data_IF_640370625887
#
_entry.id   IF_640370625887
#
_cell.length_a   1.000
_cell.length_b   1.000
_cell.length_c   1.000
_cell.angle_alpha   90.00
_cell.angle_beta   90.00
_cell.angle_gamma   90.00
#
_symmetry.space_group_name_H-M   'P 1'
#
loop_
_entity.id
_entity.type
_entity.pdbx_description
1 polymer ?
#
# COMPACT_ATOMS: atom_id res chain seq x y z
N UNK A 1 48.57 1.89 -53.28
CA UNK A 1 47.88 2.18 -51.94
C UNK A 1 47.44 1.83 -51.41
N UNK A 2 46.58 0.72 -51.73
CA UNK A 2 45.95 -0.43 -50.95
C UNK A 2 46.92 -1.49 -49.96
N UNK A 3 48.24 -1.67 -50.14
CA UNK A 3 49.25 -2.51 -49.89
C UNK A 3 49.82 -1.53 -48.58
N UNK A 4 49.94 -0.41 -48.69
CA UNK A 4 50.76 0.71 -48.20
C UNK A 4 49.88 0.55 -46.78
N UNK A 5 48.68 1.06 -46.39
CA UNK A 5 48.19 0.98 -45.94
C UNK A 5 48.04 -0.29 -44.95
N UNK A 6 47.88 -1.19 -44.94
CA UNK A 6 47.94 -2.37 -44.30
C UNK A 6 49.22 -2.72 -43.96
N UNK A 7 50.57 -2.06 -44.48
CA UNK A 7 51.75 -2.54 -43.79
C UNK A 7 51.76 -1.09 -42.42
N UNK A 8 51.21 -0.09 -42.72
CA UNK A 8 50.66 1.22 -41.26
C UNK A 8 50.50 0.58 -40.42
N UNK A 9 49.00 -0.22 -40.69
CA UNK A 9 48.11 -0.77 -39.60
C UNK A 9 48.77 -1.70 -39.09
N UNK A 10 49.17 -2.83 -40.04
CA UNK A 10 50.75 -3.98 -38.78
C UNK A 10 51.82 -3.41 -38.51
N UNK A 11 52.09 -2.25 -38.44
CA UNK A 11 53.18 -1.53 -37.44
C UNK A 11 52.52 -0.73 -36.43
N UNK A 12 51.25 -0.55 -36.54
CA UNK A 12 50.71 0.38 -35.53
C UNK A 12 50.30 -0.34 -34.32
N UNK A 13 49.71 -2.11 -34.79
CA UNK A 13 49.33 -2.72 -33.35
C UNK A 13 50.89 -3.52 -32.86
N UNK A 14 51.97 -3.27 -33.90
CA UNK A 14 53.25 -3.42 -32.79
C UNK A 14 53.60 -2.69 -31.73
N UNK A 15 53.06 -1.35 -31.84
CA UNK A 15 53.92 -0.62 -30.80
C UNK A 15 53.18 -0.35 -29.33
N UNK A 16 52.28 -1.65 -28.66
CA UNK A 16 51.73 -1.66 -27.92
C UNK A 16 52.23 -2.94 -27.27
N UNK A 17 52.87 -3.52 -27.71
CA UNK A 17 53.52 -4.94 -26.58
C UNK A 17 55.04 -4.22 -26.37
N UNK A 18 55.36 -3.15 -25.41
CA UNK A 18 56.36 -3.17 -25.07
C UNK A 18 55.99 -3.85 -23.39
N UNK A 19 57.08 -5.10 -23.51
CA UNK A 19 56.42 -6.14 -22.31
C UNK A 19 57.57 -5.12 -21.30
N UNK A 20 56.70 -4.93 -19.92
CA UNK A 20 57.48 -4.52 -18.96
C UNK A 20 58.48 -5.10 -18.17
N UNK A 21 59.93 -4.13 -18.01
CA UNK A 21 60.85 -4.57 -17.61
C UNK A 21 60.83 -5.16 -16.22
N UNK A 22 59.52 -5.29 -16.29
CA UNK A 22 59.31 -5.80 -14.49
C UNK A 22 58.51 -7.17 -14.81
N UNK A 23 57.98 -7.68 -15.80
CA UNK A 23 56.89 -8.56 -16.10
C UNK A 23 58.18 -9.68 -16.51
N UNK A 24 57.73 -10.94 -16.20
CA UNK A 24 57.81 -12.28 -16.82
C UNK A 24 59.23 -12.74 -17.67
N UNK A 25 60.32 -12.01 -18.21
CA UNK A 25 61.36 -11.92 -18.78
C UNK A 25 62.88 -12.46 -17.73
N UNK A 26 62.67 -12.88 -16.35
CA UNK A 26 63.81 -12.87 -15.52
C UNK A 26 63.96 -14.43 -15.29
N UNK A 27 63.47 -15.24 -16.50
CA UNK A 27 63.34 -17.35 -15.69
C UNK A 27 63.35 -17.18 -14.41
N UNK A 28 62.65 -16.61 -13.69
CA UNK A 28 62.10 -17.28 -12.41
C UNK A 28 60.92 -17.72 -12.69
N UNK A 29 60.26 -19.30 -12.39
CA UNK A 29 59.47 -19.82 -12.49
C UNK A 29 58.48 -19.27 -11.43
N UNK A 30 57.63 -18.48 -11.76
CA UNK A 30 56.76 -17.19 -11.37
C UNK A 30 55.64 -17.86 -10.70
N UNK A 31 54.84 -17.95 -9.89
CA UNK A 31 53.84 -18.29 -8.89
C UNK A 31 52.77 -17.83 -9.98
N UNK A 32 52.41 -16.79 -11.12
CA UNK A 32 52.38 -15.69 -11.93
C UNK A 32 52.28 -15.56 -13.31
N UNK A 33 51.76 -16.98 -13.82
CA UNK A 33 51.78 -17.47 -15.39
C UNK A 33 50.73 -16.67 -15.84
N UNK A 34 50.50 -15.75 -16.38
CA UNK A 34 48.92 -15.49 -16.62
C UNK A 34 49.02 -13.82 -16.77
N UNK A 35 48.09 -13.06 -17.06
CA UNK A 35 47.96 -11.15 -17.52
C UNK A 35 48.47 -10.87 -16.13
N UNK A 36 49.43 -10.20 -15.85
CA UNK A 36 49.56 -9.18 -14.83
C UNK A 36 48.39 -8.35 -14.90
N UNK A 37 47.39 -8.28 -13.84
CA UNK A 37 46.69 -7.07 -13.40
C UNK A 37 47.73 -5.54 -13.60
N UNK A 38 47.62 -4.69 -14.33
CA UNK A 38 48.13 -3.24 -14.15
C UNK A 38 47.60 -2.29 -13.25
N UNK A 39 48.77 -1.98 -12.34
CA UNK A 39 48.28 -0.68 -11.06
C UNK A 39 47.15 -0.23 -11.11
N UNK A 40 47.12 0.57 -12.34
CA UNK A 40 45.95 1.29 -12.73
C UNK A 40 44.43 0.81 -12.95
N UNK A 41 44.65 -0.35 -13.41
CA UNK A 41 43.13 -1.45 -13.49
C UNK A 41 43.04 -2.09 -11.95
N UNK A 42 43.78 -2.43 -11.38
CA UNK A 42 43.23 -2.77 -10.21
C UNK A 42 43.06 -1.67 -9.14
N UNK A 43 43.53 -0.38 -9.48
CA UNK A 43 42.79 0.77 -8.81
C UNK A 43 41.47 1.37 -9.41
N UNK A 44 41.15 1.01 -10.67
CA UNK A 44 40.13 1.36 -11.12
C UNK A 44 38.98 0.34 -10.90
N UNK A 45 39.34 -0.91 -10.70
CA UNK A 45 38.31 -1.90 -10.26
C UNK A 45 38.04 -2.31 -8.73
N UNK A 46 38.92 -1.87 -7.91
CA UNK A 46 38.86 -1.63 -6.76
C UNK A 46 37.95 -0.27 -6.25
N UNK A 47 38.26 0.85 -6.87
CA UNK A 47 37.59 1.86 -6.61
C UNK A 47 35.47 1.90 -7.64
N UNK A 48 35.56 0.99 -8.02
CA UNK A 48 34.45 0.98 -8.92
C UNK A 48 33.52 0.14 -7.81
N UNK A 49 34.37 -1.14 -7.72
CA UNK A 49 33.74 -2.16 -6.67
C UNK A 49 33.47 -0.94 -5.39
N UNK A 50 34.35 -0.56 -4.62
CA UNK A 50 33.88 -0.07 -3.39
C UNK A 50 32.69 0.99 -3.83
N UNK A 51 32.49 1.81 -5.18
CA UNK A 51 31.67 2.02 -5.31
C UNK A 51 30.31 1.56 -5.52
N UNK A 52 30.25 0.75 -6.10
CA UNK A 52 29.23 -0.69 -5.75
C UNK A 52 28.48 -0.60 -4.80
N UNK A 53 29.93 -1.64 -3.66
CA UNK A 53 29.28 -1.55 -2.43
C UNK A 53 28.12 -0.49 -1.79
N UNK A 54 29.18 0.48 -1.81
CA UNK A 54 28.23 1.64 -1.23
C UNK A 54 26.80 1.92 -1.15
N UNK A 55 26.44 2.44 -2.87
CA UNK A 55 25.46 2.29 -3.62
C UNK A 55 24.15 1.29 -3.11
N UNK A 56 25.15 0.13 -2.99
CA UNK A 56 24.28 -1.13 -2.81
C UNK A 56 23.80 -1.48 -0.88
N UNK A 57 24.52 -0.81 -0.42
CA UNK A 57 24.42 -0.66 0.93
C UNK A 57 23.52 0.56 1.08
N UNK A 58 22.79 1.58 0.45
CA UNK A 58 22.15 2.24 0.59
C UNK A 58 20.52 1.84 -0.18
N UNK A 59 20.72 1.63 -1.64
CA UNK A 59 19.98 0.96 -2.16
C UNK A 59 19.10 -0.33 -1.91
N UNK A 60 19.77 -0.94 -1.57
CA UNK A 60 19.18 -2.28 -0.79
C UNK A 60 17.94 -2.15 0.28
N UNK A 61 18.40 -1.58 1.49
CA UNK A 61 17.91 -1.28 2.32
C UNK A 61 16.55 -0.13 1.83
N UNK A 62 16.82 0.52 0.76
CA UNK A 62 15.37 1.78 0.42
C UNK A 62 14.93 0.35 -0.21
N UNK A 63 14.85 0.29 -1.14
CA UNK A 63 14.02 -1.25 -1.92
C UNK A 63 13.39 -2.23 -1.46
N UNK A 64 14.09 -3.13 -0.10
CA UNK A 64 13.80 -3.26 0.43
C UNK A 64 12.58 -2.94 1.47
N UNK A 65 12.56 -1.73 2.13
CA UNK A 65 11.52 -1.07 2.92
C UNK A 65 10.35 -0.90 1.56
N UNK A 66 10.73 -0.24 0.32
CA UNK A 66 9.92 0.24 -0.18
C UNK A 66 8.71 -1.23 -0.96
N UNK A 67 9.33 -2.12 -1.35
CA UNK A 67 9.09 -3.12 -1.42
C UNK A 67 8.31 -4.41 -0.53
N UNK A 68 9.05 -4.30 0.59
CA UNK A 68 8.92 -4.93 1.90
C UNK A 68 6.69 -5.27 1.65
N UNK A 69 6.16 -3.85 1.88
CA UNK A 69 4.55 -3.98 2.09
C UNK A 69 4.30 -4.90 0.92
N UNK A 70 4.50 -5.35 -0.13
CA UNK A 70 4.14 -5.98 -1.27
C UNK A 70 4.00 -7.82 -0.90
N UNK A 71 5.28 -8.06 0.11
CA UNK A 71 5.43 -9.61 0.54
C UNK A 71 4.76 -9.96 1.83
N UNK A 72 4.98 -8.65 2.56
CA UNK A 72 4.22 -8.67 3.78
C UNK A 72 2.87 -8.55 3.89
N UNK A 73 1.88 -9.14 3.73
CA UNK A 73 0.58 -9.25 3.92
C UNK A 73 0.29 -9.42 5.39
N UNK A 74 0.02 -8.65 6.41
CA UNK A 74 -0.20 -8.77 8.00
C UNK A 74 -1.72 -8.70 7.93
N UNK A 75 -2.00 -10.46 8.29
CA UNK A 75 -3.22 -10.95 8.24
C UNK A 75 -4.39 -9.98 9.13
N UNK A 76 -5.39 -8.97 8.88
CA UNK A 76 -5.86 -7.93 9.43
C UNK A 76 -6.81 -8.67 10.71
N UNK A 77 -6.28 -8.68 11.97
CA UNK A 77 -6.69 -9.10 13.50
C UNK A 77 -7.93 -8.34 13.52
N UNK A 78 -9.43 -9.01 13.89
CA UNK A 78 -10.37 -8.70 14.57
C UNK A 78 -10.08 -8.10 15.97
N UNK A 79 -10.88 -6.84 16.25
CA UNK A 79 -10.55 -6.14 17.27
C UNK A 79 -11.99 -5.73 17.82
N UNK A 80 -11.99 -5.65 19.12
CA UNK A 80 -13.04 -5.53 20.22
C UNK A 80 -13.16 -4.55 20.03
N UNK A 81 -14.51 -3.48 19.99
CA UNK A 81 -14.69 -2.25 20.24
C UNK A 81 -15.75 -1.92 21.35
N UNK A 82 -15.78 -2.51 22.10
CA UNK A 82 -16.89 -2.51 22.97
C UNK A 82 -18.07 -3.73 23.24
N UNK A 83 -18.94 -3.46 23.93
CA UNK A 83 -20.49 -4.04 23.87
C UNK A 83 -21.75 -3.35 22.88
N UNK A 84 -22.30 -4.18 22.77
CA UNK A 84 -23.81 -3.61 22.39
C UNK A 84 -24.48 -2.59 22.98
N UNK A 85 -24.23 -2.58 24.28
CA UNK A 85 -24.80 -1.35 24.99
C UNK A 85 -24.34 -0.07 25.02
N UNK A 86 -23.09 0.30 24.03
CA UNK A 86 -22.43 1.17 23.98
C UNK A 86 -22.39 2.08 22.47
N UNK A 87 -23.21 1.75 21.73
CA UNK A 87 -23.66 1.80 20.54
C UNK A 87 -25.14 2.02 20.37
N UNK A 88 -25.72 3.41 19.55
CA UNK A 88 -26.90 3.62 19.81
C UNK A 88 -27.09 3.79 18.30
N UNK A 89 -28.72 3.57 17.99
CA UNK A 89 -28.70 4.13 16.32
C UNK A 89 -28.66 5.00 15.31
N UNK A 90 -28.88 6.07 16.56
CA UNK A 90 -28.69 7.25 15.92
C UNK A 90 -27.37 8.23 16.16
N UNK A 91 -26.49 7.66 16.68
CA UNK A 91 -24.74 8.31 17.50
C UNK A 91 -24.43 7.67 17.40
N UNK A 92 -23.16 8.07 16.11
CA UNK A 92 -21.63 7.60 16.17
C UNK A 92 -21.19 7.69 17.38
N UNK A 93 -20.53 6.67 17.47
CA UNK A 93 -19.22 6.37 18.72
C UNK A 93 -18.18 6.50 18.34
N UNK A 94 -17.11 7.11 19.05
CA UNK A 94 -16.06 7.16 18.20
C UNK A 94 -14.90 6.37 18.80
N UNK A 95 -14.45 5.21 17.94
CA UNK A 95 -13.68 4.19 18.24
C UNK A 95 -12.15 4.02 17.71
N UNK A 96 -10.94 4.08 18.30
CA UNK A 96 -9.68 4.07 17.66
C UNK A 96 -9.23 2.56 17.39
N UNK A 97 -9.14 2.23 16.41
CA UNK A 97 -8.12 0.63 15.57
C UNK A 97 -6.85 0.97 15.58
N UNK A 98 -6.07 -0.11 16.07
CA UNK A 98 -4.98 -0.45 15.35
C UNK A 98 -4.80 -0.98 13.91
N UNK A 99 -4.41 -0.20 13.03
CA UNK A 99 -4.18 -1.03 11.59
C UNK A 99 -3.25 -1.51 11.59
N UNK A 100 -2.24 -1.39 11.87
CA UNK A 100 -0.56 -1.49 11.76
C UNK A 100 0.08 -1.71 13.21
N UNK A 101 0.68 -2.95 13.79
CA UNK A 101 0.98 -3.40 15.12
C UNK A 101 2.45 -2.13 14.58
N UNK A 102 3.11 -1.99 15.92
CA UNK A 102 4.34 -1.54 16.58
C UNK A 102 4.89 -0.04 15.63
N UNK A 103 3.90 -0.08 15.25
CA UNK A 103 4.17 1.74 14.52
C UNK A 103 3.53 2.43 15.63
N UNK A 104 2.99 2.42 16.84
CA UNK A 104 2.28 3.76 17.64
C UNK A 104 1.34 3.89 16.98
N UNK A 105 1.37 5.53 17.58
CA UNK A 105 -0.26 6.31 16.76
C UNK A 105 -0.28 6.28 14.94
N UNK A 106 1.07 5.81 14.39
CA UNK A 106 0.82 6.09 13.27
C UNK A 106 0.03 5.23 12.74
N UNK A 107 0.19 3.70 13.45
CA UNK A 107 -0.36 2.70 12.96
C UNK A 107 -1.98 2.77 13.52
N UNK A 108 -2.88 3.65 14.07
CA UNK A 108 -4.21 3.89 14.33
C UNK A 108 -5.27 4.31 13.51
N UNK A 109 -5.73 4.27 13.57
CA UNK A 109 -6.89 4.69 12.84
C UNK A 109 -8.38 5.05 13.32
N UNK A 110 -9.11 5.99 13.48
CA UNK A 110 -10.59 6.18 14.21
C UNK A 110 -11.56 5.22 13.11
N UNK A 111 -12.21 5.08 13.61
CA UNK A 111 -13.57 4.27 13.28
C UNK A 111 -14.66 5.14 13.88
N UNK A 112 -16.20 5.56 13.05
CA UNK A 112 -17.46 5.75 13.92
C UNK A 112 -18.18 4.93 13.80
N UNK A 113 -18.91 4.36 14.80
CA UNK A 113 -19.55 3.12 14.43
C UNK A 113 -20.58 3.43 15.68
N UNK A 114 -21.64 3.00 14.89
CA UNK A 114 -23.10 3.18 15.23
C UNK A 114 -23.81 1.40 15.32
N UNK A 115 -25.03 1.53 16.06
CA UNK A 115 -25.75 0.44 15.37
C UNK A 115 -26.54 0.19 14.22
N UNK A 116 -26.59 -0.62 13.54
CA UNK A 116 -27.48 -0.59 12.36
C UNK A 116 -29.03 -0.28 12.95
N UNK A 117 -29.64 1.13 11.93
CA UNK A 117 -31.19 1.29 11.57
C UNK A 117 -31.46 0.59 10.47
N UNK A 118 -32.53 -0.30 10.58
CA UNK A 118 -33.19 -0.68 8.95
C UNK A 118 -33.94 -0.10 8.47
N UNK A 119 -34.26 1.48 8.81
CA UNK A 119 -34.79 2.61 8.67
C UNK A 119 -34.24 3.64 7.65
N UNK A 120 -32.77 3.33 8.08
CA UNK A 120 -31.85 4.45 7.79
C UNK A 120 -31.39 3.90 6.55
N UNK A 121 -30.52 2.51 7.03
CA UNK A 121 -29.21 1.98 6.12
C UNK A 121 -30.02 0.82 4.99
N UNK A 122 -29.73 1.30 4.03
CA UNK A 122 -30.99 0.25 2.86
C UNK A 122 -29.95 -0.52 2.53
N UNK A 123 -28.71 -0.30 2.70
CA UNK A 123 -27.75 -1.42 2.10
C UNK A 123 -28.17 -2.94 2.71
N UNK A 124 -27.54 -3.88 1.90
CA UNK A 124 -28.03 -5.79 2.04
C UNK A 124 -27.38 -5.94 3.62
N UNK A 125 -28.42 -6.37 4.09
CA UNK A 125 -27.82 -7.15 5.65
C UNK A 125 -27.45 -8.14 5.62
N UNK A 126 -26.31 -8.59 6.20
CA UNK A 126 -25.23 -9.61 6.70
C UNK A 126 -24.77 -9.85 7.61
N UNK A 127 -24.08 -10.97 8.25
CA UNK A 127 -23.77 -11.20 9.61
C UNK A 127 -22.32 -10.29 9.84
N UNK A 128 -21.73 -9.68 8.63
CA UNK A 128 -20.50 -8.83 8.93
C UNK A 128 -20.94 -7.07 8.90
N UNK A 129 -22.41 -6.98 8.25
CA UNK A 129 -22.56 -5.91 9.08
C UNK A 129 -23.56 -5.14 9.50
N UNK A 130 -23.82 -6.17 11.16
CA UNK A 130 -24.58 -5.89 12.05
C UNK A 130 -24.47 -4.07 12.68
N UNK A 131 -23.64 -3.18 12.51
CA UNK A 131 -23.64 -2.20 12.84
C UNK A 131 -22.72 -1.76 11.65
N UNK A 132 -23.18 -0.59 11.93
CA UNK A 132 -22.70 0.90 10.84
C UNK A 132 -21.25 1.19 11.22
N UNK A 133 -20.11 0.73 10.52
CA UNK A 133 -18.48 1.49 11.04
C UNK A 133 -18.17 2.02 9.61
N UNK A 134 -17.64 2.85 9.83
CA UNK A 134 -17.48 4.29 8.76
C UNK A 134 -15.84 4.44 9.01
N UNK A 135 -14.90 5.01 7.79
CA UNK A 135 -13.61 4.96 8.37
C UNK A 135 -13.61 6.60 8.49
N UNK A 136 -12.47 6.85 9.20
CA UNK A 136 -12.69 8.73 9.40
C UNK A 136 -11.42 9.47 7.95
N UNK A 137 -11.21 8.00 7.30
CA UNK A 137 -10.66 8.66 6.14
C UNK A 137 -11.08 9.38 4.79
N UNK A 138 -11.09 10.71 4.75
CA UNK A 138 -11.20 10.90 2.97
C UNK A 138 -11.28 10.39 2.15
N UNK A 139 -12.28 10.53 1.20
CA UNK A 139 -12.01 9.84 0.15
C UNK A 139 -11.74 10.95 -1.26
N UNK A 140 -10.81 12.09 -1.05
CA UNK A 140 -10.37 13.01 -1.52
C UNK A 140 -9.05 12.48 -2.01
N UNK A 141 -8.48 12.92 -0.51
CA UNK A 141 -6.96 12.85 -0.56
C UNK A 141 -6.54 11.73 0.89
N UNK A 142 -7.37 11.43 1.74
CA UNK A 142 -7.08 10.44 2.75
C UNK A 142 -7.00 11.44 4.01
N UNK A 143 -7.66 12.62 4.34
CA UNK A 143 -7.21 13.74 5.69
C UNK A 143 -8.43 12.96 6.57
N UNK A 144 -8.30 13.22 7.89
CA UNK A 144 -9.58 12.87 8.30
C UNK A 144 -10.65 13.61 8.47
N UNK A 145 -11.94 12.85 8.65
CA UNK A 145 -13.06 13.86 8.59
C UNK A 145 -13.45 13.39 10.20
N UNK A 146 -14.43 14.63 10.79
CA UNK A 146 -14.90 14.52 11.94
C UNK A 146 -16.52 14.37 11.77
N UNK A 147 -16.98 13.76 12.48
CA UNK A 147 -18.53 13.37 12.42
C UNK A 147 -18.63 14.71 13.42
N UNK A 148 -20.24 15.93 12.91
CA UNK A 148 -20.65 17.06 13.32
C UNK A 148 -22.11 16.42 13.52
N UNK A 149 -22.26 15.87 15.14
CA UNK A 149 -23.52 15.52 15.17
C UNK A 149 -24.85 16.57 15.15
N UNK A 150 -24.88 17.80 15.44
CA UNK A 150 -25.41 19.07 15.33
C UNK A 150 -26.08 18.88 13.59
N UNK A 151 -25.28 18.57 12.87
CA UNK A 151 -25.67 18.70 11.29
C UNK A 151 -25.93 17.21 11.02
N UNK A 152 -25.52 16.31 12.00
CA UNK A 152 -25.55 14.75 11.09
C UNK A 152 -24.98 14.71 10.06
N UNK A 153 -23.72 14.98 10.17
CA UNK A 153 -22.94 15.09 8.52
C UNK A 153 -21.09 14.59 8.95
N UNK A 154 -20.57 14.18 7.95
CA UNK A 154 -19.21 14.51 8.09
C UNK A 154 -18.59 14.86 7.51
N UNK A 155 -17.73 15.79 7.90
CA UNK A 155 -16.64 16.61 7.60
C UNK A 155 -15.22 17.05 7.12
N UNK A 156 -14.32 16.87 5.87
CA UNK A 156 -13.40 17.31 5.65
C UNK A 156 -13.07 18.45 5.60
N UNK A 157 -12.19 18.96 6.76
CA UNK A 157 -11.44 20.37 6.99
C UNK A 157 -10.69 20.48 6.03
N UNK A 158 -9.82 19.65 5.01
CA UNK A 158 -8.85 19.96 4.15
C UNK A 158 -9.33 20.58 2.87
N UNK A 159 -10.40 19.97 2.34
CA UNK A 159 -10.61 20.74 1.26
C UNK A 159 -12.71 21.16 1.31
N UNK A 160 -13.12 20.91 2.18
CA UNK A 160 -14.48 21.16 2.24
C UNK A 160 -15.33 19.82 1.93
N UNK A 161 -14.86 18.53 1.93
CA UNK A 161 -15.49 17.43 1.54
C UNK A 161 -16.47 17.25 2.85
N UNK A 162 -17.74 17.00 2.32
CA UNK A 162 -18.95 16.40 3.54
C UNK A 162 -19.80 15.52 2.82
N UNK A 163 -19.89 14.72 3.68
CA UNK A 163 -20.79 13.45 3.63
C UNK A 163 -21.72 13.07 4.53
N UNK A 164 -22.81 12.72 4.51
CA UNK A 164 -24.54 12.77 4.78
C UNK A 164 -24.14 11.61 6.20
N UNK A 165 -25.10 11.02 7.05
CA UNK A 165 -24.97 10.51 8.37
C UNK A 165 -24.64 9.48 7.54
N UNK A 166 -24.79 8.62 6.42
CA UNK A 166 -24.65 7.14 6.02
C UNK A 166 -23.08 7.38 5.71
N UNK A 167 -22.63 8.57 5.41
CA UNK A 167 -21.34 8.29 5.27
C UNK A 167 -21.16 8.58 3.30
N UNK A 168 -22.21 8.82 2.59
CA UNK A 168 -22.11 9.11 0.94
C UNK A 168 -21.84 10.47 0.69
N UNK A 169 -21.26 10.89 -0.55
CA UNK A 169 -20.63 12.39 -0.18
C UNK A 169 -22.28 13.19 -0.62
N UNK A 170 -21.90 13.70 -0.03
CA UNK A 170 -23.10 15.01 0.02
C UNK A 170 -22.86 16.64 -0.65
N UNK A 171 -20.93 16.59 -0.61
CA UNK A 171 -20.84 17.84 -1.35
C UNK A 171 -19.04 17.88 -1.21
N UNK A 172 -18.41 19.12 -1.77
CA UNK A 172 -16.96 18.94 -1.75
C UNK A 172 -16.07 18.10 -2.80
N UNK A 173 -15.00 17.87 -3.09
CA UNK A 173 -14.46 16.98 -3.75
C UNK A 173 -14.36 15.62 -3.70
N UNK A 174 -14.80 14.86 -2.90
CA UNK A 174 -14.86 13.31 -2.67
C UNK A 174 -15.11 12.45 -3.80
N UNK A 175 -14.73 11.42 -4.22
CA UNK A 175 -15.64 10.57 -5.55
C UNK A 175 -16.53 9.77 -5.52
N UNK A 176 -16.38 9.48 -3.79
CA UNK A 176 -16.69 7.92 -3.44
C UNK A 176 -17.64 8.11 -2.29
N UNK A 177 -18.82 7.28 -1.46
CA UNK A 177 -18.29 7.65 0.03
C UNK A 177 -17.54 6.78 0.84
N UNK A 178 -17.57 7.40 1.83
CA UNK A 178 -16.55 6.55 3.09
C UNK A 178 -16.52 5.30 3.02
N UNK A 179 -15.07 4.71 3.15
CA UNK A 179 -14.90 3.25 3.58
C UNK A 179 -15.41 2.73 4.57
N UNK A 180 -16.03 1.46 4.96
CA UNK A 180 -16.44 1.01 5.85
C UNK A 180 -15.69 -0.10 6.43
N UNK A 181 -16.00 -0.04 7.51
CA UNK A 181 -15.63 -1.64 8.24
C UNK A 181 -16.37 -2.76 8.28
N UNK A 182 -16.15 -4.22 8.16
CA UNK A 182 -16.82 -5.22 8.44
C UNK A 182 -16.99 -5.25 10.07
N UNK A 183 -17.92 -5.23 11.02
CA UNK A 183 -18.68 -5.19 11.61
C UNK A 183 -18.70 -7.20 12.47
N UNK A 184 -19.60 -7.50 13.31
CA UNK A 184 -19.36 -8.59 14.12
C UNK A 184 -19.89 -8.72 15.27
N UNK A 185 -21.03 -9.38 15.61
CA UNK A 185 -21.95 -9.22 16.73
C UNK A 185 -22.43 -10.64 17.06
N UNK A 186 -21.00 -11.45 17.61
CA UNK A 186 -21.59 -13.04 17.75
C UNK A 186 -22.96 -13.22 18.56
N UNK A 187 -23.76 -14.17 17.86
CA UNK A 187 -25.25 -14.17 18.13
C UNK A 187 -24.65 -15.16 19.93
N UNK A 188 -25.85 -15.76 20.62
CA UNK A 188 -25.48 -16.00 22.17
C UNK A 188 -25.56 -17.63 21.34
N UNK A 189 -24.71 -17.65 22.25
CA UNK A 189 -23.83 -19.49 22.18
C UNK A 189 -22.72 -19.59 21.63
N UNK A 190 -22.42 -18.26 20.90
CA UNK A 190 -20.85 -18.22 20.22
C UNK A 190 -20.18 -17.95 21.07
N UNK A 191 -18.65 -18.49 20.82
CA UNK A 191 -17.87 -17.77 21.61
C UNK A 191 -17.46 -16.36 21.22
N UNK A 192 -17.32 -15.32 21.86
CA UNK A 192 -17.18 -13.85 21.72
C UNK A 192 -18.98 -13.28 21.87
N UNK A 193 -19.52 -13.94 21.96
CA UNK A 193 -21.05 -13.40 22.45
C UNK A 193 -20.99 -12.43 23.46
N UNK A 194 -21.44 -11.05 23.32
CA UNK A 194 -21.25 -9.74 24.26
C UNK A 194 -20.46 -8.81 24.05
N UNK A 195 -19.86 -8.70 22.48
CA UNK A 195 -18.79 -8.36 22.35
C UNK A 195 -18.75 -7.83 21.11
N UNK A 196 -19.02 -6.29 20.54
CA UNK A 196 -18.85 -6.03 19.00
C UNK A 196 -17.58 -6.11 18.47
N UNK A 197 -17.45 -6.76 17.08
CA UNK A 197 -16.08 -6.66 16.85
C UNK A 197 -15.91 -5.85 15.55
N UNK A 198 -14.90 -5.36 15.37
CA UNK A 198 -14.32 -4.50 13.87
C UNK A 198 -12.97 -5.65 13.04
N UNK A 199 -13.58 -5.51 11.85
CA UNK A 199 -12.77 -6.62 11.03
C UNK A 199 -12.00 -5.43 10.11
N UNK A 200 -11.46 -5.72 8.82
CA UNK A 200 -10.95 -5.16 7.71
C UNK A 200 -11.78 -4.24 7.12
N UNK A 201 -11.04 -3.23 6.92
CA UNK A 201 -11.96 -2.00 5.74
C UNK A 201 -12.20 -2.07 4.78
N UNK A 202 -13.05 -2.20 4.34
CA UNK A 202 -13.90 -2.12 2.57
C UNK A 202 -14.44 -0.89 1.99
N UNK A 203 -14.24 -1.00 0.69
CA UNK A 203 -14.47 -0.06 -0.46
C UNK A 203 -16.20 -0.04 -0.49
N UNK A 204 -16.91 1.01 -0.92
CA UNK A 204 -18.27 0.95 -1.65
C UNK A 204 -18.50 2.59 -2.24
N UNK A 205 -19.06 2.26 -3.25
CA UNK A 205 -19.25 2.73 -4.68
C UNK A 205 -20.53 3.91 -4.26
N UNK A 206 -21.29 4.47 -4.82
CA UNK A 206 -22.21 5.42 -4.97
C UNK A 206 -23.51 4.90 -4.53
N UNK A 207 -23.87 3.13 -5.02
CA UNK A 207 -24.57 2.81 -4.23
C UNK A 207 -24.64 1.82 -3.20
N UNK A 208 -23.32 2.10 -1.89
CA UNK A 208 -23.02 1.40 -1.43
C UNK A 208 -22.75 -0.02 -1.51
N UNK A 209 -22.57 -0.78 -2.64
CA UNK A 209 -22.46 -1.82 -3.05
C UNK A 209 -20.48 -1.99 -2.68
N UNK A 210 -19.78 -3.00 -2.28
CA UNK A 210 -18.43 -3.33 -1.37
C UNK A 210 -17.98 -3.53 -3.21
N UNK A 211 -16.47 -3.08 -3.32
CA UNK A 211 -15.76 -3.26 -3.97
C UNK A 211 -14.20 -3.29 -4.08
N UNK A 212 -13.82 -3.98 -4.89
CA UNK A 212 -12.26 -3.70 -4.28
C UNK A 212 -11.56 -2.64 -5.49
N UNK A 213 -10.30 -1.65 -4.54
CA UNK A 213 -9.90 -0.62 -4.90
C UNK A 213 -9.35 -1.10 -6.26
N UNK A 214 -9.36 -1.87 -7.17
CA UNK A 214 -8.57 -2.64 -8.32
C UNK A 214 -9.48 -2.99 -9.65
N UNK A 215 -11.09 -2.67 -8.98
CA UNK A 215 -11.76 -3.37 -10.04
C UNK A 215 -11.93 -2.40 -11.34
N UNK A 216 -11.99 -2.81 -11.94
CA UNK A 216 -12.67 -1.60 -13.34
C UNK A 216 -14.12 -0.84 -12.98
N UNK A 217 -14.19 0.52 -13.41
CA UNK A 217 -15.07 1.01 -13.63
C UNK A 217 -15.49 1.06 -11.69
N UNK A 218 -14.31 1.17 -11.18
CA UNK A 218 -15.20 1.65 -9.44
C UNK A 218 -13.92 3.21 -9.37
N UNK A 219 -14.40 4.27 -9.02
CA UNK A 219 -13.77 4.51 -8.84
C UNK A 219 -12.75 4.99 -7.58
N UNK A 220 -11.55 5.53 -8.03
CA UNK A 220 -10.31 5.58 -7.31
C UNK A 220 -10.27 6.39 -6.24
N UNK A 221 -9.66 6.76 -5.33
CA UNK A 221 -9.82 8.35 -4.30
C UNK A 221 -7.85 8.58 -4.28
N UNK A 222 -7.68 9.08 -3.66
CA UNK A 222 -6.21 10.32 -3.66
C UNK A 222 -5.80 10.30 -5.01
N UNK A 223 -4.84 9.95 -5.06
CA UNK A 223 -3.48 10.56 -6.32
C UNK A 223 -4.08 9.49 -7.49
N UNK A 224 -5.02 8.71 -7.54
CA UNK A 224 -5.65 7.29 -8.24
C UNK A 224 -6.56 7.75 -9.05
N UNK A 225 -7.34 9.22 -8.44
CA UNK A 225 -8.11 9.57 -9.22
C UNK A 225 -7.86 10.54 -10.65
N UNK A 226 -6.71 11.16 -10.17
CA UNK A 226 -5.91 11.71 -11.70
C UNK A 226 -5.34 10.84 -12.41
N UNK A 227 -4.81 9.84 -11.46
CA UNK A 227 -3.42 9.07 -12.74
C UNK A 227 -4.04 7.79 -13.36
N UNK A 228 -5.53 7.31 -13.37
CA UNK A 228 -6.27 6.55 -14.02
C UNK A 228 -7.67 7.09 -14.09
N UNK A 229 -7.63 8.53 -15.00
CA UNK A 229 -8.95 8.51 -15.29
C UNK A 229 -10.00 7.58 -15.87
N UNK A 230 -9.52 6.50 -16.70
CA UNK A 230 -10.15 5.45 -17.36
C UNK A 230 -11.26 4.33 -16.43
N UNK A 231 -10.27 4.42 -15.10
CA UNK A 231 -11.72 3.87 -13.93
C UNK A 231 -12.45 4.46 -13.52
N UNK A 232 -13.18 5.95 -14.53
CA UNK A 232 -14.28 6.03 -14.20
C UNK A 232 -15.49 5.92 -15.29
N UNK A 233 -15.01 5.47 -16.37
CA UNK A 233 -15.61 4.61 -17.43
C UNK A 233 -16.52 3.63 -17.04
N UNK A 234 -18.43 4.41 -16.46
CA UNK A 234 -19.33 3.62 -16.09
C UNK A 234 -19.87 2.97 -16.57
N UNK A 235 -19.63 2.81 -18.53
CA UNK A 235 -20.12 2.30 -19.17
C UNK A 235 -19.87 0.72 -19.53
N UNK A 236 -19.20 0.78 -18.16
CA UNK A 236 -18.70 -1.09 -18.06
C UNK A 236 -19.56 -1.65 -16.66
N UNK A 237 -20.48 -2.34 -16.99
CA UNK A 237 -21.44 -2.88 -15.54
C UNK A 237 -19.79 -3.05 -14.38
N UNK A 238 -20.04 -2.54 -13.66
CA UNK A 238 -18.86 -3.37 -12.00
C UNK A 238 -18.48 -4.69 -12.32
N UNK A 239 -18.32 -5.59 -12.10
CA UNK A 239 -17.91 -6.72 -11.56
C UNK A 239 -18.47 -6.99 -10.47
N UNK A 240 -19.26 -8.38 -10.41
CA UNK A 240 -19.85 -8.51 -9.37
C UNK A 240 -18.39 -9.02 -8.01
N UNK A 241 -18.40 -7.93 -7.72
CA UNK A 241 -16.77 -8.55 -6.52
C UNK A 241 -17.05 -9.39 -5.32
N UNK A 242 -16.51 -10.94 -5.77
CA UNK A 242 -16.77 -11.48 -4.37
C UNK A 242 -15.53 -11.28 -3.69
N UNK A 243 -15.78 -10.16 -3.06
CA UNK A 243 -14.26 -9.62 -1.86
C UNK A 243 -14.29 -11.20 -0.97
N UNK A 244 -13.31 -10.88 -0.73
CA UNK A 244 -12.89 -12.23 0.35
C UNK A 244 -13.41 -12.30 0.98
N UNK A 245 -13.98 -12.98 2.05
CA UNK A 245 -14.64 -12.92 3.22
C UNK A 245 -13.44 -12.33 4.48
N UNK A 246 -13.82 -11.25 5.37
CA UNK A 246 -13.08 -11.23 6.17
C UNK A 246 -12.56 -12.48 6.66
N UNK A 247 -11.15 -13.12 7.29
CA UNK A 247 -10.68 -13.83 8.14
C UNK A 247 -11.85 -14.04 9.43
N UNK A 248 -11.65 -14.95 9.30
CA UNK A 248 -12.46 -15.82 10.88
C UNK A 248 -12.30 -15.09 11.76
N UNK A 249 -13.08 -15.24 13.15
CA UNK A 249 -12.61 -14.35 14.72
C UNK A 249 -11.83 -15.25 15.04
N UNK A 250 -10.71 -14.88 15.99
CA UNK A 250 -9.79 -15.86 16.31
C UNK A 250 -10.67 -16.39 17.45
N UNK A 251 -10.77 -17.81 17.04
CA UNK A 251 -11.63 -18.75 18.34
C UNK A 251 -12.79 -19.41 17.67
N UNK A 252 -13.44 -19.01 17.10
CA UNK A 252 -14.95 -19.29 16.24
C UNK A 252 -14.08 -20.74 15.31
#
# INVERSE_FOLDING_TARGET
MASERRKLNLMATDRHKKKSKYTADRGMPGAFEGETVTRRAFMNVSAQGAGVIAVAAFTLPALGFALGPIFKREPFQWQIIGTPDDFVDTVYSTKVLTIVQGVGEAGKSIAYVRKRDPAIDVEPHDKFNNYVALSSRCMHLGCPVRYVQAAERFVCPCHGGVYNFRGEVAGGPPVRPLDRFYTYAPPPGERGHGFVYIGPRYSVNSELHRFAPRDPAQPLDGIGQFLYPSHWDTSVPPPVTNLPLPPPIPGT
#
